data_IF_491223080006
#
_entry.id   IF_491223080006
#
_cell.length_a   1.000
_cell.length_b   1.000
_cell.length_c   1.000
_cell.angle_alpha   90.00
_cell.angle_beta   90.00
_cell.angle_gamma   90.00
#
_symmetry.space_group_name_H-M   'P 1'
#
loop_
_entity.id
_entity.type
_entity.pdbx_description
1 polymer ?
#
# COMPACT_ATOMS: atom_id res chain seq x y z
N UNK A 1 4.26 37.90 41.23
CA UNK A 1 4.02 38.57 39.63
C UNK A 1 5.19 38.42 38.94
N UNK A 2 4.66 37.31 37.80
CA UNK A 2 5.81 36.57 36.87
C UNK A 2 5.50 37.97 35.64
N UNK A 3 6.60 37.97 35.36
CA UNK A 3 6.56 38.61 33.38
C UNK A 3 6.63 37.65 32.24
N UNK A 4 5.40 38.07 31.57
CA UNK A 4 5.41 37.26 30.59
C UNK A 4 6.35 37.28 29.86
N UNK A 5 7.04 35.58 29.06
CA UNK A 5 7.67 35.89 28.10
C UNK A 5 7.48 36.07 26.75
N UNK A 6 7.96 37.09 25.74
CA UNK A 6 7.52 37.10 24.31
C UNK A 6 7.63 36.18 23.98
N UNK A 7 6.53 36.15 22.84
CA UNK A 7 5.75 34.76 22.20
C UNK A 7 7.46 34.95 20.72
N UNK A 8 7.49 34.35 20.60
CA UNK A 8 8.75 34.20 19.37
C UNK A 8 7.56 34.01 17.90
N UNK A 9 8.24 35.67 17.23
CA UNK A 9 7.60 35.60 16.36
C UNK A 9 8.23 35.19 15.08
N UNK A 10 7.37 34.21 14.70
CA UNK A 10 7.56 33.39 13.70
C UNK A 10 7.93 34.07 12.07
N UNK A 11 9.26 34.19 12.45
CA UNK A 11 9.91 34.44 10.75
C UNK A 11 9.36 33.56 9.31
N UNK A 12 8.56 34.40 8.63
CA UNK A 12 7.80 34.13 7.73
C UNK A 12 8.84 33.82 6.68
N UNK A 13 9.07 32.53 5.79
CA UNK A 13 9.86 31.95 5.12
C UNK A 13 9.31 32.81 3.67
N UNK A 14 10.38 33.53 3.22
CA UNK A 14 10.31 34.27 2.06
C UNK A 14 11.02 33.56 0.75
N UNK A 15 10.48 33.49 -0.15
CA UNK A 15 10.70 32.66 -1.53
C UNK A 15 10.92 33.27 -2.45
N UNK A 16 11.47 33.40 -3.50
CA UNK A 16 11.56 33.96 -4.83
C UNK A 16 10.84 33.07 -5.88
N UNK A 17 10.10 33.38 -6.34
CA UNK A 17 9.34 32.61 -7.61
C UNK A 17 9.01 33.72 -8.97
N UNK A 18 8.84 32.55 -9.89
CA UNK A 18 8.84 33.33 -11.09
C UNK A 18 7.46 33.66 -11.42
N UNK A 19 7.16 34.81 -11.66
CA UNK A 19 5.76 35.36 -11.84
C UNK A 19 4.52 34.22 -12.34
N UNK A 20 5.20 33.57 -13.31
CA UNK A 20 4.01 32.05 -13.65
C UNK A 20 3.86 30.96 -12.78
N UNK A 21 4.62 30.95 -11.48
CA UNK A 21 4.28 29.82 -11.10
C UNK A 21 3.67 30.46 -9.65
N UNK A 22 3.52 31.85 -9.07
CA UNK A 22 2.40 32.36 -8.35
C UNK A 22 1.71 32.47 -9.31
N UNK A 23 1.52 32.77 -10.49
CA UNK A 23 -0.13 32.62 -10.99
C UNK A 23 -0.38 31.36 -11.45
N UNK A 24 0.10 30.76 -12.21
CA UNK A 24 -0.11 29.08 -12.06
C UNK A 24 -0.69 28.52 -10.87
N UNK A 25 -0.22 28.73 -9.63
CA UNK A 25 -0.47 27.89 -8.21
C UNK A 25 -1.92 28.78 -7.94
N UNK A 26 -2.20 30.36 -7.94
CA UNK A 26 -3.41 30.84 -8.12
C UNK A 26 -4.25 30.48 -8.61
N UNK A 27 -4.03 30.42 -10.11
CA UNK A 27 -5.24 29.85 -11.10
C UNK A 27 -5.55 28.61 -10.68
N UNK A 28 -4.87 27.71 -10.26
CA UNK A 28 -5.23 26.13 -10.24
C UNK A 28 -6.35 26.11 -8.56
N UNK A 29 -5.57 27.36 -7.69
CA UNK A 29 -6.12 27.30 -6.74
C UNK A 29 -8.02 28.31 -6.85
N UNK A 30 -7.96 29.12 -7.47
CA UNK A 30 -9.27 30.08 -7.68
C UNK A 30 -9.96 28.22 -8.52
N UNK A 31 -9.38 27.79 -9.61
CA UNK A 31 -10.46 26.80 -10.14
C UNK A 31 -10.86 25.86 -9.49
N UNK A 32 -10.21 24.98 -8.50
CA UNK A 32 -10.69 24.17 -7.12
C UNK A 32 -11.54 25.01 -6.18
N UNK A 33 -11.73 26.12 -5.90
CA UNK A 33 -12.48 26.61 -5.00
C UNK A 33 -14.02 27.12 -5.53
N UNK A 34 -13.44 27.64 -6.97
CA UNK A 34 -14.53 28.28 -7.49
C UNK A 34 -14.68 27.87 -8.53
N UNK A 35 -15.27 26.40 -9.67
CA UNK A 35 -15.41 26.18 -10.39
C UNK A 35 -16.01 26.79 -11.49
N UNK A 36 -17.49 27.44 -11.30
CA UNK A 36 -18.33 28.20 -11.99
C UNK A 36 -17.39 29.47 -12.13
N UNK A 37 -16.59 29.61 -11.97
CA UNK A 37 -16.40 31.14 -11.58
C UNK A 37 -15.74 31.47 -13.46
N UNK A 38 -16.09 32.44 -14.10
CA UNK A 38 -15.89 32.72 -15.55
C UNK A 38 -15.79 34.35 -15.11
N UNK A 39 -15.26 34.74 -16.07
CA UNK A 39 -14.65 35.98 -16.57
C UNK A 39 -14.25 35.87 -17.72
N UNK A 40 -14.70 37.19 -18.57
CA UNK A 40 -14.85 37.77 -19.58
C UNK A 40 -13.81 38.69 -19.84
N UNK A 41 -12.79 38.46 -21.11
CA UNK A 41 -12.00 39.85 -21.55
C UNK A 41 -12.17 40.01 -23.27
N UNK A 42 -11.66 41.35 -23.28
CA UNK A 42 -11.30 41.50 -24.63
C UNK A 42 -10.66 40.62 -25.66
N UNK A 43 -10.70 40.35 -26.93
CA UNK A 43 -10.00 39.14 -27.60
C UNK A 43 -8.52 39.70 -27.65
N UNK A 44 -8.00 41.03 -27.90
CA UNK A 44 -6.42 41.47 -27.41
C UNK A 44 -7.27 42.40 -26.43
N UNK A 45 -5.95 42.37 -25.31
CA UNK A 45 -5.61 42.90 -24.22
C UNK A 45 -4.41 43.02 -23.58
N UNK A 46 -3.85 43.88 -22.87
CA UNK A 46 -2.44 43.40 -21.88
C UNK A 46 -2.74 42.54 -20.41
N UNK A 47 -1.51 42.14 -20.45
CA UNK A 47 -1.16 41.20 -19.35
C UNK A 47 -1.86 41.81 -17.98
N UNK A 48 -1.81 43.15 -18.13
CA UNK A 48 -2.76 44.07 -17.01
C UNK A 48 -3.30 44.07 -17.06
N UNK A 49 -4.37 44.32 -17.64
CA UNK A 49 -5.85 44.51 -17.82
C UNK A 49 -6.52 43.00 -17.68
N UNK A 50 -5.64 41.84 -18.15
CA UNK A 50 -6.60 40.67 -17.66
C UNK A 50 -6.24 40.35 -15.67
N UNK A 51 -4.97 40.88 -15.36
CA UNK A 51 -5.06 40.49 -14.03
C UNK A 51 -5.86 41.35 -13.37
N UNK A 52 -5.91 43.06 -13.73
CA UNK A 52 -6.79 43.57 -13.37
C UNK A 52 -8.88 42.45 -12.93
N UNK A 53 -8.50 42.19 -14.28
CA UNK A 53 -9.95 41.88 -14.28
C UNK A 53 -10.43 40.48 -13.36
N UNK A 54 -9.16 39.86 -13.77
CA UNK A 54 -9.51 38.49 -12.23
C UNK A 54 -9.36 39.28 -10.78
N UNK A 55 -8.61 40.39 -10.69
CA UNK A 55 -8.31 40.66 -9.62
C UNK A 55 -9.90 41.61 -8.73
N UNK A 56 -10.39 41.84 -10.04
CA UNK A 56 -11.66 42.25 -9.38
C UNK A 56 -13.22 41.50 -9.47
N UNK A 57 -12.74 40.55 -10.25
CA UNK A 57 -13.77 39.08 -10.44
C UNK A 57 -13.44 37.85 -8.68
N UNK A 58 -12.88 38.01 -7.93
CA UNK A 58 -12.15 37.86 -6.83
C UNK A 58 -12.05 38.62 -5.79
N UNK A 59 -12.75 40.19 -5.61
CA UNK A 59 -12.92 40.49 -4.30
C UNK A 59 -13.83 40.21 -3.88
N UNK A 60 -13.65 40.13 -2.33
CA UNK A 60 -14.47 39.61 -1.59
C UNK A 60 -14.49 38.37 -0.65
N UNK A 61 -13.54 37.40 -2.05
CA UNK A 61 -13.52 35.86 -2.14
C UNK A 61 -11.92 35.44 -1.41
N UNK A 62 -11.95 36.41 -0.99
CA UNK A 62 -10.35 36.06 -0.29
C UNK A 62 -9.78 34.73 0.59
N UNK A 63 -8.81 33.89 0.01
CA UNK A 63 -8.41 32.36 0.86
C UNK A 63 -7.32 32.35 0.91
N UNK A 64 -6.67 31.75 1.33
CA UNK A 64 -5.11 31.62 1.88
C UNK A 64 -5.04 30.55 1.26
N UNK A 65 -4.10 30.07 0.53
CA UNK A 65 -3.39 29.23 -0.44
C UNK A 65 -1.74 29.15 0.08
N UNK A 66 -1.11 27.83 0.00
CA UNK A 66 0.26 27.53 -0.18
C UNK A 66 1.04 27.46 -1.31
N UNK A 67 2.22 28.14 -1.70
CA UNK A 67 2.60 27.84 -2.93
C UNK A 67 3.73 26.62 -2.88
N UNK A 68 3.95 25.71 -3.44
CA UNK A 68 5.18 24.85 -3.30
C UNK A 68 6.39 25.06 -4.27
N UNK A 69 7.19 25.77 -3.52
CA UNK A 69 8.25 25.85 -3.84
C UNK A 69 9.09 24.66 -5.35
N UNK A 70 9.17 25.25 -6.48
CA UNK A 70 9.52 24.55 -7.96
C UNK A 70 10.40 23.66 -7.81
N UNK A 71 10.67 22.53 -7.68
CA UNK A 71 11.05 21.19 -8.51
C UNK A 71 12.46 21.97 -8.99
N UNK A 72 13.75 22.39 -8.78
CA UNK A 72 14.82 22.62 -9.37
C UNK A 72 14.61 21.80 -10.65
N UNK A 73 14.51 22.75 -11.93
CA UNK A 73 14.96 22.11 -13.23
C UNK A 73 16.63 20.81 -13.28
N UNK A 74 17.05 20.93 -12.99
CA UNK A 74 18.70 20.02 -12.77
C UNK A 74 18.15 18.58 -12.10
N UNK A 75 17.23 19.06 -10.58
CA UNK A 75 16.39 18.11 -10.14
C UNK A 75 15.38 17.17 -10.97
N UNK A 76 13.93 18.17 -11.65
CA UNK A 76 13.31 17.23 -12.70
C UNK A 76 14.48 16.73 -13.62
N UNK A 77 15.33 16.98 -13.89
CA UNK A 77 16.14 16.31 -15.14
C UNK A 77 17.01 14.96 -14.25
N UNK A 78 17.49 15.09 -13.10
CA UNK A 78 17.93 13.97 -12.51
C UNK A 78 16.69 12.85 -12.50
N UNK A 79 15.60 13.74 -12.09
CA UNK A 79 14.18 12.35 -11.60
C UNK A 79 14.17 11.72 -12.92
N UNK A 80 14.05 12.21 -14.51
CA UNK A 80 13.98 12.10 -15.69
C UNK A 80 14.72 11.41 -16.14
N UNK A 81 15.95 11.04 -15.93
CA UNK A 81 17.27 10.30 -15.87
C UNK A 81 17.59 9.10 -15.01
N UNK A 82 16.75 9.31 -14.12
CA UNK A 82 17.11 8.36 -13.16
C UNK A 82 15.54 7.08 -14.01
N UNK A 83 14.46 7.30 -13.95
CA UNK A 83 13.06 6.86 -14.66
C UNK A 83 13.51 5.93 -16.37
N UNK A 84 14.12 6.88 -16.67
CA UNK A 84 14.67 6.03 -18.09
C UNK A 84 15.74 5.42 -17.97
N UNK A 85 16.87 5.28 -17.27
CA UNK A 85 17.98 4.23 -16.65
C UNK A 85 17.07 2.90 -16.05
N UNK A 86 16.12 3.32 -15.02
CA UNK A 86 14.85 2.36 -14.55
C UNK A 86 14.43 1.23 -15.98
N UNK A 87 13.40 2.02 -16.96
CA UNK A 87 12.63 1.44 -17.78
C UNK A 87 13.94 0.82 -19.01
N UNK A 88 15.33 0.96 -18.66
CA UNK A 88 16.07 0.65 -19.81
C UNK A 88 16.18 -0.68 -18.71
N UNK A 89 16.71 -0.62 -17.21
CA UNK A 89 16.57 -1.91 -16.62
C UNK A 89 15.92 -2.76 -16.87
N UNK A 90 15.09 -2.82 -16.52
CA UNK A 90 13.48 -3.17 -16.99
C UNK A 90 13.88 -4.16 -18.10
N UNK A 91 13.96 -3.88 -19.37
CA UNK A 91 14.29 -4.79 -20.10
C UNK A 91 15.27 -6.06 -20.34
N UNK A 92 15.91 -5.98 -19.23
CA UNK A 92 17.39 -6.98 -18.88
C UNK A 92 17.27 -7.45 -18.04
N UNK A 93 16.04 -7.49 -17.06
CA UNK A 93 15.92 -8.41 -16.02
C UNK A 93 15.99 -9.94 -15.81
N UNK A 94 17.21 -11.02 -15.62
CA UNK A 94 17.03 -11.49 -15.68
C UNK A 94 16.14 -12.23 -14.39
N UNK A 95 15.16 -12.77 -14.31
CA UNK A 95 14.15 -13.19 -13.08
C UNK A 95 14.49 -13.97 -12.35
N UNK A 96 15.96 -14.64 -12.05
CA UNK A 96 17.13 -15.06 -11.25
C UNK A 96 17.27 -14.28 -9.90
N UNK A 97 17.27 -13.26 -9.95
CA UNK A 97 17.66 -12.16 -8.56
C UNK A 97 16.68 -11.91 -7.70
N UNK A 98 16.89 -12.17 -6.52
CA UNK A 98 15.76 -12.17 -5.55
C UNK A 98 15.26 -10.66 -5.51
N UNK A 99 13.96 -10.40 -6.16
CA UNK A 99 13.37 -9.14 -6.57
C UNK A 99 12.86 -8.40 -4.79
N UNK A 100 13.38 -9.50 -3.60
CA UNK A 100 12.38 -9.31 -2.57
C UNK A 100 13.83 -8.87 -1.53
N UNK A 101 13.00 -8.04 -0.21
CA UNK A 101 14.10 -8.79 1.09
C UNK A 101 13.10 -8.71 2.01
N UNK A 102 14.09 -9.02 2.97
CA UNK A 102 12.69 -9.07 4.42
C UNK A 102 12.73 -7.89 5.31
N UNK A 103 11.58 -7.71 5.71
CA UNK A 103 11.92 -6.41 6.86
C UNK A 103 12.74 -7.21 7.88
N UNK A 104 13.08 -5.71 8.95
CA UNK A 104 13.99 -6.34 9.96
C UNK A 104 12.58 -6.81 10.73
N UNK A 105 13.41 -7.65 11.88
CA UNK A 105 12.55 -7.80 13.21
C UNK A 105 13.36 -7.69 14.79
N UNK A 106 12.42 -7.46 15.66
CA UNK A 106 13.28 -6.83 16.44
C UNK A 106 12.93 -8.16 17.71
N UNK A 107 11.94 -9.06 17.32
CA UNK A 107 12.27 -10.44 18.33
C UNK A 107 12.50 -11.50 17.92
N UNK A 108 12.03 -12.56 18.62
CA UNK A 108 12.61 -13.98 18.11
C UNK A 108 11.30 -14.39 17.85
N UNK A 109 11.91 -14.42 16.29
CA UNK A 109 10.35 -15.15 15.59
C UNK A 109 9.70 -16.18 15.82
N UNK A 110 10.71 -17.61 16.58
CA UNK A 110 10.76 -18.82 16.90
C UNK A 110 9.64 -18.90 17.64
N UNK A 111 9.16 -17.74 18.55
CA UNK A 111 8.51 -17.95 19.65
C UNK A 111 6.87 -17.10 19.44
N UNK A 112 6.73 -16.85 18.12
CA UNK A 112 5.31 -16.84 17.74
C UNK A 112 4.54 -18.00 18.05
N UNK A 113 3.46 -18.41 18.55
CA UNK A 113 2.74 -19.66 18.13
C UNK A 113 2.17 -19.14 16.88
N UNK A 114 1.90 -20.85 16.43
CA UNK A 114 0.55 -20.90 15.60
C UNK A 114 -0.45 -20.07 15.54
N UNK A 115 -1.41 -19.51 15.04
CA UNK A 115 -2.38 -18.85 15.23
C UNK A 115 -3.53 -20.03 15.54
N UNK A 116 -4.28 -19.53 16.64
CA UNK A 116 -5.24 -20.44 17.15
C UNK A 116 -6.37 -20.44 16.29
N UNK A 117 -7.22 -21.46 15.97
CA UNK A 117 -8.11 -21.54 15.64
C UNK A 117 -9.21 -20.18 15.76
N UNK A 118 -9.65 -19.51 14.61
CA UNK A 118 -10.95 -18.23 14.75
C UNK A 118 -12.33 -18.95 15.46
N UNK A 119 -13.04 -18.09 16.31
CA UNK A 119 -14.12 -18.25 16.76
C UNK A 119 -15.33 -18.24 15.70
N UNK A 120 -16.13 -19.18 15.78
CA UNK A 120 -17.45 -19.08 14.66
C UNK A 120 -17.70 -17.74 14.38
N UNK A 121 -17.91 -16.71 15.11
CA UNK A 121 -18.38 -15.06 14.85
C UNK A 121 -17.35 -14.82 13.97
N UNK A 122 -16.28 -14.62 14.66
CA UNK A 122 -15.33 -14.29 13.55
C UNK A 122 -14.87 -14.81 12.40
N UNK A 123 -14.94 -16.33 11.82
CA UNK A 123 -15.30 -16.79 10.78
C UNK A 123 -16.12 -16.16 9.87
N UNK A 124 -17.37 -15.87 10.34
CA UNK A 124 -18.63 -15.82 9.64
C UNK A 124 -18.29 -13.76 9.27
N UNK A 125 -17.66 -12.77 9.91
CA UNK A 125 -17.35 -12.07 9.79
C UNK A 125 -16.77 -11.66 8.56
N UNK A 126 -15.39 -12.00 8.54
CA UNK A 126 -13.99 -12.54 7.59
C UNK A 126 -15.16 -12.96 6.31
N UNK A 127 -16.32 -13.86 6.34
CA UNK A 127 -16.83 -14.23 5.25
C UNK A 127 -17.54 -13.05 4.43
N UNK A 128 -18.16 -12.50 5.71
CA UNK A 128 -19.30 -11.31 4.71
C UNK A 128 -18.42 -10.12 4.75
N UNK A 129 -17.25 -9.92 5.29
CA UNK A 129 -16.44 -8.91 4.14
C UNK A 129 -15.82 -9.16 3.34
N UNK A 130 -15.57 -10.71 2.97
CA UNK A 130 -15.13 -11.03 1.54
C UNK A 130 -16.62 -11.40 0.81
N UNK A 131 -17.64 -11.30 1.24
CA UNK A 131 -18.73 -11.31 0.30
C UNK A 131 -18.58 -10.21 -1.03
N UNK A 132 -18.24 -8.72 -1.13
CA UNK A 132 -17.99 -8.05 -1.64
C UNK A 132 -16.81 -7.83 -2.98
N UNK A 133 -15.80 -8.79 -2.46
CA UNK A 133 -15.29 -9.27 -3.89
C UNK A 133 -15.44 -9.50 -5.05
N UNK A 134 -14.98 -8.68 -5.81
CA UNK A 134 -15.34 -8.90 -7.24
C UNK A 134 -14.49 -10.72 -7.56
N UNK A 135 -15.25 -11.14 -8.58
CA UNK A 135 -14.48 -12.37 -9.61
C UNK A 135 -12.99 -11.68 -9.71
N UNK A 136 -11.85 -12.64 -9.73
CA UNK A 136 -10.31 -12.12 -10.08
C UNK A 136 -10.61 -11.57 -11.72
N UNK A 137 -10.31 -10.03 -11.34
CA UNK A 137 -10.08 -9.73 -12.72
C UNK A 137 -8.51 -9.91 -12.55
N UNK A 138 -7.42 -10.06 -13.81
CA UNK A 138 -6.35 -9.90 -13.70
C UNK A 138 -5.69 -8.69 -13.42
N UNK A 139 -5.27 -8.51 -11.91
CA UNK A 139 -5.13 -7.79 -10.90
C UNK A 139 -4.02 -6.90 -10.91
N UNK A 140 -3.13 -6.78 -12.41
CA UNK A 140 -1.98 -6.10 -12.34
C UNK A 140 -2.01 -5.19 -13.60
N UNK A 141 -2.87 -3.71 -13.85
CA UNK A 141 -2.37 -2.91 -14.53
C UNK A 141 -1.33 -2.77 -14.31
N UNK A 142 -0.78 -2.44 -13.32
CA UNK A 142 0.84 -1.48 -13.29
C UNK A 142 1.23 -2.81 -12.62
N UNK A 143 2.09 -3.20 -13.11
CA UNK A 143 3.65 -3.65 -12.32
C UNK A 143 4.08 -2.28 -11.32
N UNK A 144 4.22 -2.28 -10.57
CA UNK A 144 4.85 -1.08 -9.34
C UNK A 144 6.39 -1.63 -9.38
N UNK A 145 7.24 -1.20 -9.73
CA UNK A 145 8.51 -1.63 -9.98
C UNK A 145 8.50 -1.09 -8.09
N UNK A 146 9.07 -2.03 -7.95
CA UNK A 146 9.82 -1.61 -6.11
C UNK A 146 9.84 -0.02 -5.99
N UNK A 147 10.24 0.88 -5.20
CA UNK A 147 10.01 2.36 -4.94
C UNK A 147 11.34 2.58 -5.44
N UNK A 148 11.40 3.71 -6.75
CA UNK A 148 12.55 4.21 -7.98
C UNK A 148 14.01 4.49 -6.73
N UNK A 149 14.17 4.08 -5.72
CA UNK A 149 15.24 3.99 -4.87
C UNK A 149 15.85 2.40 -4.27
N UNK A 150 14.71 1.58 -4.60
CA UNK A 150 15.40 0.07 -3.86
C UNK A 150 15.02 -1.20 -4.41
N UNK A 151 14.98 -1.23 -5.63
CA UNK A 151 14.72 -2.19 -6.52
C UNK A 151 14.59 -3.48 -6.01
N UNK A 152 14.00 -3.68 -4.75
CA UNK A 152 13.63 -4.70 -4.04
C UNK A 152 12.11 -4.42 -3.47
N UNK A 153 11.28 -5.29 -3.04
CA UNK A 153 10.02 -5.39 -2.50
C UNK A 153 10.05 -5.78 -0.85
N UNK A 154 9.41 -5.48 -0.22
CA UNK A 154 9.39 -5.80 1.40
C UNK A 154 8.45 -7.34 1.20
N UNK A 155 9.27 -8.38 1.65
CA UNK A 155 8.79 -9.43 2.26
C UNK A 155 8.41 -9.70 4.07
N UNK A 156 7.37 -9.97 4.52
CA UNK A 156 7.14 -10.61 5.72
C UNK A 156 6.99 -11.92 6.01
N UNK A 157 6.99 -12.47 7.44
CA UNK A 157 6.81 -13.44 7.69
C UNK A 157 6.00 -14.11 8.30
N UNK A 158 5.09 -14.77 7.84
CA UNK A 158 3.63 -15.23 9.18
C UNK A 158 3.82 -16.81 8.92
N UNK A 159 3.09 -17.45 10.47
CA UNK A 159 2.67 -18.61 10.54
C UNK A 159 0.96 -18.33 9.95
N UNK A 160 0.99 -19.11 8.93
CA UNK A 160 -0.34 -19.41 8.21
C UNK A 160 -1.13 -20.50 8.18
N UNK A 161 -2.52 -20.24 8.87
CA UNK A 161 -3.89 -21.33 8.89
C UNK A 161 -4.38 -21.27 7.68
N UNK A 162 -4.66 -22.63 6.91
CA UNK A 162 -5.84 -22.55 5.67
C UNK A 162 -6.82 -23.50 5.74
N UNK A 163 -7.93 -22.79 5.66
CA UNK A 163 -9.01 -23.66 6.10
C UNK A 163 -9.87 -23.44 4.70
N UNK A 164 -11.44 -24.08 4.34
CA UNK A 164 -12.50 -24.18 3.48
C UNK A 164 -13.21 -23.17 4.22
N UNK A 165 -13.97 -22.09 3.40
CA UNK A 165 -14.44 -21.02 3.89
C UNK A 165 -15.73 -21.56 4.78
N UNK A 166 -16.48 -22.91 4.41
CA UNK A 166 -17.60 -23.32 5.53
C UNK A 166 -17.33 -24.34 5.87
N UNK A 167 -15.75 -24.95 5.62
CA UNK A 167 -15.80 -26.44 6.11
C UNK A 167 -14.33 -26.39 6.83
N UNK A 168 -13.97 -26.40 8.14
CA UNK A 168 -12.89 -26.51 8.75
C UNK A 168 -12.13 -28.56 8.73
N UNK A 169 -12.57 -29.21 7.95
CA UNK A 169 -12.51 -30.90 8.05
C UNK A 169 -10.58 -30.86 7.84
N UNK A 170 -10.56 -30.41 6.93
CA UNK A 170 -8.73 -30.22 6.56
C UNK A 170 -8.65 -28.58 6.95
N UNK A 171 -7.15 -28.79 7.24
CA UNK A 171 -6.27 -27.67 7.60
C UNK A 171 -4.48 -27.53 6.71
N UNK A 172 -4.75 -26.70 6.48
CA UNK A 172 -3.43 -26.62 5.60
C UNK A 172 -2.54 -25.62 6.93
N UNK A 173 -1.14 -25.75 7.04
CA UNK A 173 -0.03 -24.85 8.05
C UNK A 173 0.68 -24.55 7.38
N UNK A 174 1.04 -23.18 6.99
CA UNK A 174 2.70 -22.60 6.45
C UNK A 174 3.60 -21.85 7.86
N UNK A 175 4.38 -22.78 7.92
CA UNK A 175 5.01 -22.42 9.87
C UNK A 175 5.72 -20.86 9.52
N UNK A 176 6.49 -20.83 8.03
CA UNK A 176 7.52 -20.07 7.85
C UNK A 176 7.12 -19.71 6.52
N UNK A 177 5.78 -19.10 6.62
CA UNK A 177 5.31 -18.27 5.12
C UNK A 177 6.08 -17.16 4.79
N UNK A 178 6.77 -16.50 4.14
CA UNK A 178 7.40 -15.68 2.89
C UNK A 178 6.54 -14.73 2.34
N UNK A 179 5.51 -13.84 3.00
CA UNK A 179 4.71 -13.16 2.12
C UNK A 179 5.37 -12.07 1.49
N UNK A 180 4.58 -11.49 -0.07
CA UNK A 180 5.18 -10.23 -0.16
C UNK A 180 4.56 -9.26 -0.28
N UNK A 181 4.94 -8.01 0.67
CA UNK A 181 4.08 -6.75 1.32
C UNK A 181 3.78 -6.21 -0.01
N UNK A 182 2.91 -6.24 -0.27
CA UNK A 182 2.07 -5.87 -1.62
C UNK A 182 0.64 -4.33 -1.16
N UNK A 183 1.20 -3.15 -1.43
CA UNK A 183 0.07 -2.48 -1.14
C UNK A 183 -0.53 -2.28 -2.56
N UNK A 184 0.38 -2.56 -3.52
CA UNK A 184 -0.60 -2.59 -5.13
C UNK A 184 -1.95 -3.84 -5.18
N UNK A 185 -1.76 -4.79 -4.46
CA UNK A 185 -2.91 -6.12 -4.61
C UNK A 185 -3.87 -5.69 -4.01
N UNK A 186 -4.94 -5.86 -4.48
CA UNK A 186 -6.27 -5.55 -4.15
C UNK A 186 -6.49 -6.58 -2.99
N UNK A 187 -6.39 -7.90 -2.75
CA UNK A 187 -6.49 -8.92 -1.89
C UNK A 187 -5.74 -9.97 -1.77
N UNK A 188 -5.19 -10.51 -0.71
CA UNK A 188 -4.28 -11.73 -0.30
C UNK A 188 -4.24 -13.15 -1.47
N UNK A 189 -3.14 -13.18 -2.19
CA UNK A 189 -3.23 -14.22 -3.07
C UNK A 189 -2.72 -15.04 -2.91
N UNK A 190 -3.00 -16.31 -2.69
CA UNK A 190 -1.66 -17.49 -2.65
C UNK A 190 -1.43 -18.71 -3.78
N UNK A 191 -0.34 -18.71 -3.83
CA UNK A 191 -0.46 -19.55 -5.03
C UNK A 191 -0.34 -21.14 -4.39
N UNK A 192 -0.80 -21.67 -5.64
CA UNK A 192 -1.75 -23.25 -5.10
C UNK A 192 -0.31 -24.00 -4.91
N UNK A 193 0.83 -24.10 -5.73
CA UNK A 193 2.28 -24.66 -5.52
C UNK A 193 2.61 -24.97 -4.28
N UNK A 194 2.39 -23.47 -3.28
CA UNK A 194 2.83 -23.54 -1.46
C UNK A 194 1.70 -24.42 -0.79
N UNK A 195 0.89 -24.93 -1.70
CA UNK A 195 -0.30 -25.68 -0.49
C UNK A 195 0.18 -27.75 -0.83
N UNK A 196 0.14 -27.82 0.46
CA UNK A 196 0.12 -29.19 0.09
C UNK A 196 -0.49 -30.22 -0.91
N UNK A 197 -0.35 -31.15 -1.43
CA UNK A 197 -1.43 -31.78 -2.29
C UNK A 197 -2.67 -32.39 -2.23
N UNK A 198 -2.89 -32.79 -0.57
CA UNK A 198 -4.23 -33.01 -0.20
C UNK A 198 -4.95 -32.26 0.09
N UNK A 199 -4.59 -30.82 0.42
CA UNK A 199 -5.11 -29.73 0.94
C UNK A 199 -5.70 -28.95 -0.84
N UNK A 200 -4.54 -28.71 -1.96
CA UNK A 200 -4.86 -28.37 -3.48
C UNK A 200 -6.08 -29.59 -3.85
N UNK A 201 -5.90 -30.98 -3.38
CA UNK A 201 -7.07 -31.91 -4.48
C UNK A 201 -8.20 -31.28 -3.41
N UNK A 202 -8.50 -31.02 -1.91
CA UNK A 202 -9.43 -30.92 -1.51
C UNK A 202 -9.91 -29.63 -1.65
N UNK A 203 -9.63 -28.48 -2.22
CA UNK A 203 -10.02 -27.06 -2.93
C UNK A 203 -10.80 -27.68 -4.34
N UNK A 204 -9.54 -28.39 -4.82
CA UNK A 204 -10.39 -28.80 -6.25
C UNK A 204 -11.33 -29.62 -6.46
N UNK A 205 -11.39 -30.60 -5.75
CA UNK A 205 -12.41 -31.53 -5.80
C UNK A 205 -13.72 -32.05 -5.05
N UNK A 206 -13.73 -31.50 -3.70
CA UNK A 206 -14.37 -31.52 -2.66
C UNK A 206 -15.90 -30.65 -3.27
N UNK A 207 -17.18 -31.03 -3.57
CA UNK A 207 -18.00 -30.41 -3.56
C UNK A 207 -18.47 -29.25 -2.74
N UNK A 208 -18.22 -29.16 -1.33
CA UNK A 208 -18.38 -28.55 -0.41
C UNK A 208 -17.76 -26.72 -0.53
N UNK A 209 -16.70 -26.78 -1.52
CA UNK A 209 -16.30 -25.29 -1.78
C UNK A 209 -16.81 -25.15 -3.11
N UNK A 210 -17.99 -25.94 -4.58
CA UNK A 210 -18.32 -24.92 -4.98
C UNK A 210 -18.64 -23.64 -5.24
N UNK A 211 -19.29 -22.89 -4.15
CA UNK A 211 -19.82 -21.57 -3.46
C UNK A 211 -18.15 -20.33 -4.16
N UNK A 212 -17.39 -21.39 -3.56
CA UNK A 212 -16.09 -20.91 -3.48
C UNK A 212 -15.20 -20.54 -4.51
N UNK A 213 -15.08 -21.69 -5.78
CA UNK A 213 -14.48 -21.74 -7.03
C UNK A 213 -14.68 -20.66 -8.07
N UNK A 214 -14.11 -19.45 -8.09
CA UNK A 214 -14.05 -18.65 -8.97
C UNK A 214 -13.43 -18.97 -10.48
N UNK A 215 -13.66 -18.52 -11.46
CA UNK A 215 -12.58 -18.84 -12.53
C UNK A 215 -11.42 -18.17 -12.39
N UNK A 216 -10.17 -19.27 -12.60
CA UNK A 216 -8.73 -19.22 -12.32
C UNK A 216 -8.52 -19.42 -10.92
N UNK A 217 -9.67 -19.57 -9.76
CA UNK A 217 -9.04 -20.73 -8.06
C UNK A 217 -10.32 -20.41 -7.27
N UNK A 218 -9.84 -20.33 -6.27
CA UNK A 218 -10.92 -20.94 -5.16
C UNK A 218 -10.33 -19.99 -4.31
N UNK A 219 -11.85 -19.60 -3.29
CA UNK A 219 -11.36 -18.89 -1.83
C UNK A 219 -11.51 -19.72 -0.56
N UNK A 220 -10.52 -19.09 0.22
CA UNK A 220 -10.20 -20.16 1.59
C UNK A 220 -10.19 -19.08 2.48
N UNK A 221 -10.29 -19.70 3.94
CA UNK A 221 -10.07 -19.04 5.21
C UNK A 221 -8.86 -19.12 5.48
N UNK A 222 -8.36 -17.59 5.48
CA UNK A 222 -6.92 -17.65 5.97
C UNK A 222 -6.78 -16.71 7.58
N UNK A 223 -5.88 -17.34 8.15
CA UNK A 223 -5.24 -17.22 9.26
C UNK A 223 -3.98 -16.76 9.57
N UNK A 224 -3.53 -15.64 9.93
CA UNK A 224 -1.98 -15.47 10.68
C UNK A 224 -1.81 -14.99 11.11
N UNK A 225 -0.42 -15.66 11.59
CA UNK A 225 0.49 -14.78 12.97
C UNK A 225 0.87 -14.00 11.67
N UNK A 226 1.24 -12.66 12.15
CA UNK A 226 2.33 -12.00 10.60
C UNK A 226 2.92 -11.53 11.41
N UNK A 227 4.51 -11.56 11.43
CA UNK A 227 5.59 -11.05 12.10
C UNK A 227 5.87 -9.40 11.49
N UNK A 228 6.08 -8.32 12.19
CA UNK A 228 6.10 -6.50 11.42
C UNK A 228 7.61 -6.51 12.68
N UNK A 229 7.90 -5.51 12.58
CA UNK A 229 9.26 -5.15 12.96
C UNK A 229 9.53 -4.62 14.17
N UNK A 230 7.96 -4.42 14.67
CA UNK A 230 7.78 -3.63 16.64
C UNK A 230 7.21 -4.82 16.97
N UNK A 231 6.17 -5.76 16.32
CA UNK A 231 4.73 -6.53 16.90
C UNK A 231 5.00 -7.80 15.81
N UNK A 232 3.76 -9.02 16.13
CA UNK A 232 3.40 -9.36 15.44
C UNK A 232 1.61 -9.56 15.95
N UNK A 233 0.75 -9.39 14.45
CA UNK A 233 -0.52 -9.52 14.83
C UNK A 233 -1.16 -10.50 14.51
N UNK A 234 -2.80 -10.98 15.00
CA UNK A 234 -3.59 -12.20 14.51
C UNK A 234 -4.06 -11.65 13.70
N UNK A 235 -4.31 -12.08 11.80
CA UNK A 235 -5.81 -11.58 11.22
C UNK A 235 -6.41 -12.66 10.91
N UNK A 236 -7.89 -12.63 10.63
CA UNK A 236 -8.42 -13.38 10.04
C UNK A 236 -9.09 -13.00 8.90
N UNK A 237 -9.29 -13.44 7.80
CA UNK A 237 -9.93 -12.93 6.46
C UNK A 237 -10.31 -14.46 5.40
N UNK A 238 -9.88 -13.86 4.06
CA UNK A 238 -10.41 -14.75 3.18
C UNK A 238 -9.52 -14.05 2.46
N UNK A 239 -8.78 -15.19 1.43
CA UNK A 239 -7.92 -15.39 0.78
C UNK A 239 -8.25 -15.88 -0.75
N UNK A 240 -7.73 -15.82 -1.87
CA UNK A 240 -7.63 -16.79 -3.22
C UNK A 240 -6.48 -17.08 -3.41
N UNK A 241 -6.47 -18.36 -3.63
CA UNK A 241 -5.59 -19.53 -4.03
C UNK A 241 -6.13 -19.54 -5.89
N UNK A 242 -4.98 -19.29 -6.51
CA UNK A 242 -4.58 -19.25 -7.85
C UNK A 242 -3.56 -19.90 -8.21
N UNK A 243 -3.70 -20.29 -9.64
CA UNK A 243 -2.47 -21.16 -10.48
C UNK A 243 -1.34 -20.67 -10.35
N UNK A 244 0.26 -20.81 -9.80
CA UNK A 244 1.42 -19.60 -10.10
C UNK A 244 1.08 -18.63 -11.58
N UNK A 245 0.86 -19.63 -12.79
CA UNK A 245 0.78 -19.22 -14.18
C UNK A 245 -0.22 -17.62 -14.40
N UNK A 246 -0.80 -17.47 -13.35
CA UNK A 246 -1.96 -16.04 -13.21
C UNK A 246 -1.29 -15.10 -11.90
N UNK A 247 -0.36 -15.61 -11.31
CA UNK A 247 0.52 -14.27 -10.67
C UNK A 247 1.51 -13.95 -11.51
N UNK A 248 1.57 -12.33 -11.21
CA UNK A 248 2.41 -11.73 -12.10
C UNK A 248 4.12 -11.87 -12.01
N UNK A 249 4.65 -12.60 -12.85
CA UNK A 249 6.53 -12.95 -12.65
C UNK A 249 5.94 -14.62 -12.79
N UNK A 250 4.95 -14.66 -12.57
CA UNK A 250 4.70 -16.47 -11.99
C UNK A 250 5.24 -16.99 -10.90
N UNK A 251 4.87 -15.80 -9.69
CA UNK A 251 5.60 -15.91 -7.99
C UNK A 251 4.96 -16.95 -7.68
N UNK A 252 5.89 -17.73 -7.04
CA UNK A 252 5.69 -18.92 -5.89
C UNK A 252 5.64 -18.02 -4.63
N UNK A 253 4.28 -18.26 -3.82
CA UNK A 253 4.64 -17.80 -2.32
C UNK A 253 2.59 -16.95 -2.05
N UNK A 254 3.25 -16.03 -1.49
CA UNK A 254 1.37 -15.20 -0.48
C UNK A 254 2.16 -13.93 -0.84
N UNK A 255 0.77 -13.01 -2.01
CA UNK A 255 0.89 -12.02 -1.96
C UNK A 255 0.48 -11.33 -0.93
N UNK A 256 0.59 -10.60 0.20
CA UNK A 256 -0.39 -10.10 1.45
C UNK A 256 -0.91 -8.90 0.69
N UNK A 257 -2.42 -8.47 0.36
CA UNK A 257 -2.72 -7.24 -0.05
C UNK A 257 -3.46 -6.87 0.56
N UNK A 258 -4.21 -5.75 -0.26
CA UNK A 258 -5.23 -4.83 0.79
C UNK A 258 -6.64 -5.42 1.81
N UNK A 259 -7.37 -5.99 1.22
CA UNK A 259 -8.75 -6.11 1.38
C UNK A 259 -8.46 -7.03 2.68
N UNK A 260 -9.10 -7.16 3.51
CA UNK A 260 -9.05 -7.61 5.21
C UNK A 260 -7.67 -8.19 5.40
N UNK A 261 -7.15 -7.60 4.90
CA UNK A 261 -5.18 -7.64 5.35
C UNK A 261 -4.92 -6.08 5.54
N UNK A 262 -3.84 -5.69 4.80
CA UNK A 262 -3.53 -4.25 4.86
C UNK A 262 -4.32 -2.88 5.15
N UNK A 263 -5.39 -3.00 4.99
CA UNK A 263 -6.84 -1.96 4.77
C UNK A 263 -7.33 -2.38 6.66
N UNK A 264 -6.63 -3.35 7.12
CA UNK A 264 -7.01 -3.71 9.15
C UNK A 264 -5.79 -3.40 9.50
N UNK A 265 -4.46 -2.70 8.90
CA UNK A 265 -3.61 -1.91 9.90
C UNK A 265 -3.21 -0.63 9.27
N UNK A 266 -2.54 -0.11 10.60
CA UNK A 266 -2.06 1.26 10.44
C UNK A 266 -0.21 1.31 10.81
N UNK A 267 0.04 1.09 9.53
CA UNK A 267 1.73 0.98 9.73
C UNK A 267 2.55 2.32 8.95
N UNK A 268 3.64 2.42 9.59
CA UNK A 268 4.87 3.39 9.03
C UNK A 268 5.65 2.39 8.45
N UNK A 269 6.20 2.79 7.34
CA UNK A 269 7.55 2.20 6.71
C UNK A 269 8.93 3.14 6.55
N UNK A 270 9.77 2.21 6.77
CA UNK A 270 11.16 3.08 6.90
C UNK A 270 11.85 2.36 6.19
N UNK A 271 12.48 3.03 5.25
CA UNK A 271 12.87 2.23 4.06
C UNK A 271 14.66 2.30 4.69
N UNK A 272 15.45 1.43 4.40
CA UNK A 272 16.72 0.47 4.24
C UNK A 272 17.86 1.76 4.48
N UNK A 273 17.57 2.69 3.88
CA UNK A 273 18.83 3.98 2.82
C UNK A 273 18.42 4.82 4.66
N UNK A 274 17.31 4.74 5.36
CA UNK A 274 17.41 6.06 6.28
C UNK A 274 17.83 4.86 7.97
N UNK A 275 18.28 3.19 7.60
CA UNK A 275 18.91 2.76 8.67
C UNK A 275 20.13 2.22 8.14
N UNK A 276 21.01 2.79 7.15
CA UNK A 276 22.23 2.57 6.42
C UNK A 276 23.50 2.76 7.61
N UNK A 277 22.79 3.06 8.83
CA UNK A 277 24.35 2.95 9.91
C UNK A 277 24.92 1.79 10.68
N UNK A 278 23.59 0.18 10.32
CA UNK A 278 24.14 -0.58 10.81
C UNK A 278 23.89 -1.95 10.13
N UNK A 279 24.59 -1.85 8.72
CA UNK A 279 24.86 -2.63 7.72
C UNK A 279 24.02 -4.25 7.95
N UNK A 280 22.63 -3.57 7.96
CA UNK A 280 21.55 -5.00 7.87
C UNK A 280 21.26 -5.04 6.13
N UNK A 281 21.14 -6.72 5.88
CA UNK A 281 20.99 -6.71 4.81
C UNK A 281 19.26 -7.11 4.78
N UNK A 282 18.31 -5.93 5.04
CA UNK A 282 17.08 -6.05 5.09
C UNK A 282 16.46 -4.84 4.50
N UNK A 283 15.09 -4.80 3.74
CA UNK A 283 14.42 -4.21 2.86
C UNK A 283 14.25 -2.37 3.86
N UNK A 284 14.49 -2.88 5.20
CA UNK A 284 13.81 -1.57 6.30
C UNK A 284 12.69 -2.44 7.27
N UNK A 285 12.01 -0.99 7.75
CA UNK A 285 11.36 -1.46 8.74
C UNK A 285 9.89 -1.29 8.54
N UNK A 286 8.97 -2.38 9.10
CA UNK A 286 7.53 -1.85 9.07
C UNK A 286 6.88 -1.93 10.72
N UNK A 287 6.47 -0.57 11.01
CA UNK A 287 5.98 -0.70 12.18
C UNK A 287 4.97 -0.43 12.26
N UNK A 288 4.04 -1.48 12.97
CA UNK A 288 2.29 -1.64 12.94
C UNK A 288 1.97 -0.54 14.46
N UNK A 289 1.40 0.61 14.41
CA UNK A 289 1.03 1.68 15.71
C UNK A 289 -0.29 1.04 15.75
N UNK A 290 -1.16 0.21 15.03
CA UNK A 290 -2.36 0.52 15.51
C UNK A 290 -3.04 -1.12 14.11
N UNK A 291 -3.76 -1.85 14.43
CA UNK A 291 -4.45 -2.76 13.97
C UNK A 291 -6.12 -2.88 14.26
N UNK A 292 -6.81 -3.64 13.77
CA UNK A 292 -7.83 -4.25 13.53
C UNK A 292 -8.20 -5.73 14.22
N UNK A 293 -8.34 -6.31 15.10
CA UNK A 293 -8.22 -7.51 15.77
C UNK A 293 -9.35 -8.34 15.11
N UNK A 294 -9.21 -9.51 15.13
CA UNK A 294 -10.26 -10.72 14.67
C UNK A 294 -11.62 -10.54 14.85
N UNK A 295 -11.52 -9.56 16.30
CA UNK A 295 -12.80 -9.01 17.09
C UNK A 295 -13.31 -8.10 16.77
N UNK A 296 -12.99 -7.25 15.82
CA UNK A 296 -13.41 -6.02 14.98
C UNK A 296 -12.72 -4.72 16.02
N UNK A 297 -12.26 -4.83 16.91
CA UNK A 297 -11.56 -4.06 18.29
C UNK A 297 -10.31 -3.62 17.57
N UNK A 298 -10.05 -2.41 17.84
CA UNK A 298 -8.74 -1.44 17.43
C UNK A 298 -7.72 -1.88 18.50
N UNK A 299 -6.91 -2.37 18.30
CA UNK A 299 -5.59 -2.45 19.23
C UNK A 299 -4.73 -1.95 19.08
N UNK A 300 -3.49 -1.59 19.55
CA UNK A 300 -2.58 -0.81 19.49
C UNK A 300 -1.42 -1.47 20.07
N UNK A 301 -0.22 -1.54 19.38
CA UNK A 301 1.08 -1.95 19.08
C UNK A 301 2.18 -1.36 19.55
#
# INVERSE_FOLDING_TARGET
MSNPKPAEESTRRVVAFHPFHILSHVGKAINTALPDLEVSTPYETTWQECLETVSKSLAGLDRKISIDPPIPTLRKRALRNQALQQAQAQASFDTSTSLTKPIRLQYDTNQVPLPTPPSPQTKQRAKENAQPFPPYEEPYPVVIPAALESQTLPTITAKVTLEGVDDGSKIDTLENAVMLFDTGAQQTIISSDVLSPGFRDYLENDPVHDPYRLEGGCRVQFTANIEFTNTYIRLCTVALVVNRSVIPNSRSGIIFGQKGCLDSICFRSVPAKFLQAQDDDVWGDITVDRYINPDGEIAMC
#
